data_IF_542601056605
#
_entry.id   IF_542601056605
#
_cell.length_a   1.000
_cell.length_b   1.000
_cell.length_c   1.000
_cell.angle_alpha   90.00
_cell.angle_beta   90.00
_cell.angle_gamma   90.00
#
_symmetry.space_group_name_H-M   'P 1'
#
loop_
_entity.id
_entity.type
_entity.pdbx_description
1 polymer ?
#
# COMPACT_ATOMS: atom_id res chain seq x y z
N UNK A 1 -28.77 22.72 -91.03
CA UNK A 1 -29.52 22.38 -89.71
C UNK A 1 -28.45 21.68 -88.98
N UNK A 2 -27.81 22.23 -87.97
CA UNK A 2 -26.69 21.08 -87.30
C UNK A 2 -27.05 21.01 -86.15
N UNK A 3 -27.65 19.87 -85.18
CA UNK A 3 -27.95 19.44 -83.90
C UNK A 3 -26.74 19.19 -83.54
N UNK A 4 -27.06 20.10 -82.36
CA UNK A 4 -25.98 20.07 -80.62
C UNK A 4 -26.96 18.98 -79.80
N UNK A 5 -26.07 17.98 -79.59
CA UNK A 5 -26.35 17.22 -78.37
C UNK A 5 -25.57 17.08 -77.28
N UNK A 6 -26.42 17.61 -76.21
CA UNK A 6 -25.11 18.62 -74.69
C UNK A 6 -25.22 16.61 -74.42
N UNK A 7 -24.50 16.03 -73.74
CA UNK A 7 -24.06 15.63 -73.12
C UNK A 7 -23.71 15.83 -71.38
N UNK A 8 -24.94 15.39 -70.52
CA UNK A 8 -24.86 15.87 -69.36
C UNK A 8 -23.86 14.72 -68.38
N UNK A 9 -22.73 15.12 -67.95
CA UNK A 9 -21.77 14.13 -67.35
C UNK A 9 -22.22 14.40 -65.66
N UNK A 10 -23.33 13.61 -65.04
CA UNK A 10 -23.37 13.35 -63.98
C UNK A 10 -22.26 13.25 -63.21
N UNK A 11 -21.44 14.03 -62.66
CA UNK A 11 -20.84 13.45 -61.45
C UNK A 11 -20.99 12.92 -60.20
N UNK A 12 -21.11 11.84 -59.89
CA UNK A 12 -21.41 10.67 -58.56
C UNK A 12 -20.14 11.74 -57.70
N UNK A 13 -20.15 12.82 -56.75
CA UNK A 13 -19.65 13.09 -55.73
C UNK A 13 -19.73 11.69 -54.61
N UNK A 14 -18.93 11.07 -54.83
CA UNK A 14 -19.00 9.30 -53.84
C UNK A 14 -18.61 10.56 -51.83
N UNK A 15 -19.60 11.22 -51.50
CA UNK A 15 -19.21 11.35 -49.93
C UNK A 15 -18.52 10.05 -49.57
N UNK A 16 -17.23 10.26 -48.96
CA UNK A 16 -16.55 8.81 -48.35
C UNK A 16 -16.94 9.57 -46.61
N UNK A 17 -17.68 8.74 -46.26
CA UNK A 17 -18.05 9.42 -44.80
C UNK A 17 -17.06 8.94 -44.12
N UNK A 18 -15.97 9.74 -44.17
CA UNK A 18 -14.46 9.93 -43.18
C UNK A 18 -15.17 9.33 -41.70
N UNK A 19 -15.02 8.27 -41.45
CA UNK A 19 -15.37 8.05 -39.89
C UNK A 19 -14.14 8.59 -39.20
N UNK A 20 -14.41 10.02 -38.51
CA UNK A 20 -13.33 10.76 -37.64
C UNK A 20 -12.92 9.85 -36.79
N UNK A 21 -11.99 8.69 -36.43
CA UNK A 21 -11.80 8.53 -35.91
C UNK A 21 -11.57 8.60 -34.25
N UNK A 22 -12.92 8.04 -33.66
CA UNK A 22 -12.73 8.77 -32.03
C UNK A 22 -11.48 8.81 -31.46
N UNK A 23 -10.73 9.26 -30.90
CA UNK A 23 -10.00 8.62 -29.79
C UNK A 23 -10.95 9.43 -28.28
N UNK A 24 -10.04 8.43 -27.08
CA UNK A 24 -10.61 8.78 -26.21
C UNK A 24 -9.55 8.78 -25.19
N UNK A 25 -9.31 9.56 -24.78
CA UNK A 25 -8.18 9.75 -23.78
C UNK A 25 -8.70 9.54 -21.79
N UNK A 26 -7.39 8.81 -21.88
CA UNK A 26 -8.41 8.13 -20.09
C UNK A 26 -6.23 9.04 -19.39
N UNK A 27 -6.78 9.82 -18.88
CA UNK A 27 -5.86 10.52 -17.67
C UNK A 27 -5.77 9.56 -16.21
N UNK A 28 -4.58 9.11 -15.92
CA UNK A 28 -4.36 8.12 -14.69
C UNK A 28 -3.55 8.50 -13.83
N UNK A 29 -3.77 9.02 -12.71
CA UNK A 29 -2.91 9.33 -11.57
C UNK A 29 -2.33 8.25 -10.88
N UNK A 30 -1.42 7.89 -10.44
CA UNK A 30 -0.92 6.65 -9.50
C UNK A 30 0.31 7.63 -8.24
N UNK A 31 0.44 6.59 -7.13
CA UNK A 31 1.25 6.62 -6.50
C UNK A 31 2.43 5.79 -6.29
N UNK A 32 3.23 5.67 -7.49
CA UNK A 32 4.13 4.26 -7.66
C UNK A 32 5.23 3.73 -6.28
N UNK A 33 5.53 4.80 -5.98
CA UNK A 33 6.71 4.78 -4.40
C UNK A 33 5.48 4.38 -3.14
N UNK A 34 4.53 4.51 -3.27
CA UNK A 34 3.69 4.48 -2.69
C UNK A 34 2.94 3.04 -2.52
N UNK A 35 3.66 2.02 -2.35
CA UNK A 35 3.72 0.38 -3.25
C UNK A 35 2.19 -0.14 -3.11
N UNK A 36 1.95 0.30 -2.33
CA UNK A 36 0.25 -0.35 -2.27
C UNK A 36 -0.59 0.04 -3.30
N UNK A 37 -0.21 1.53 -4.19
CA UNK A 37 -0.77 2.02 -5.54
C UNK A 37 -0.61 0.86 -6.60
N UNK A 38 0.52 0.41 -6.38
CA UNK A 38 1.08 -0.04 -7.42
C UNK A 38 0.52 -1.18 -8.22
N UNK A 39 -0.77 -1.73 -7.57
CA UNK A 39 -1.37 -2.76 -8.11
C UNK A 39 -2.64 -2.19 -9.60
N UNK A 40 -2.73 -0.74 -9.08
CA UNK A 40 -3.47 0.60 -10.29
C UNK A 40 -2.62 0.84 -10.75
N UNK A 41 -1.76 1.29 -10.71
CA UNK A 41 0.17 1.75 -10.92
C UNK A 41 0.75 1.23 -11.98
N UNK A 42 2.07 1.09 -11.23
CA UNK A 42 3.22 0.56 -11.89
C UNK A 42 2.76 -0.80 -12.89
N UNK A 43 2.30 -1.45 -11.64
CA UNK A 43 1.91 -3.29 -12.58
C UNK A 43 0.79 -3.37 -13.78
N UNK A 44 0.24 -2.49 -13.50
CA UNK A 44 -0.94 -2.14 -14.61
C UNK A 44 -0.23 -1.40 -16.01
N UNK A 45 0.33 -0.50 -15.59
CA UNK A 45 1.20 -0.30 -16.86
C UNK A 45 2.35 -0.87 -17.24
N UNK A 46 3.16 -1.74 -16.42
CA UNK A 46 4.13 -2.27 -17.06
C UNK A 46 4.08 -3.48 -17.89
N UNK A 47 2.93 -4.09 -17.02
CA UNK A 47 2.18 -5.03 -17.77
C UNK A 47 1.00 -5.25 -19.22
N UNK A 48 0.89 -3.65 -19.74
CA UNK A 48 -0.23 -3.36 -20.13
C UNK A 48 -1.17 -4.10 -20.08
N UNK A 49 -1.99 -4.09 -18.60
CA UNK A 49 -2.82 -4.86 -18.31
C UNK A 49 -4.01 -3.83 -18.70
N UNK A 50 -4.17 -2.68 -19.14
CA UNK A 50 -5.29 -1.93 -19.15
C UNK A 50 -5.78 -2.27 -20.65
N UNK A 51 -4.56 -2.14 -21.39
CA UNK A 51 -5.11 -2.29 -23.01
C UNK A 51 -5.71 -3.69 -23.31
N UNK A 52 -5.71 -4.59 -22.59
CA UNK A 52 -6.01 -6.33 -22.30
C UNK A 52 -7.81 -6.09 -22.36
N UNK A 53 -8.03 -4.89 -21.46
CA UNK A 53 -9.37 -5.22 -21.43
C UNK A 53 -11.01 -4.21 -21.67
N UNK A 54 -9.42 -2.95 -22.10
CA UNK A 54 -10.52 -1.57 -23.10
C UNK A 54 -11.71 -2.36 -24.25
N UNK A 55 -12.64 -1.89 -24.21
CA UNK A 55 -13.43 -2.88 -25.40
C UNK A 55 -13.37 -1.98 -26.66
N UNK A 56 -13.56 -2.61 -27.68
CA UNK A 56 -13.38 -2.81 -29.36
C UNK A 56 -14.78 -2.60 -30.06
N UNK A 57 -15.49 -3.11 -29.15
CA UNK A 57 -17.06 -2.98 -29.83
C UNK A 57 -18.18 -2.36 -29.54
N UNK A 58 -19.14 -2.20 -29.95
CA UNK A 58 -20.39 -1.67 -29.76
C UNK A 58 -19.97 0.18 -29.88
N UNK A 59 -20.40 0.52 -29.27
CA UNK A 59 -19.84 2.39 -28.91
C UNK A 59 -18.34 2.74 -29.37
N UNK A 60 -17.57 1.32 -28.86
CA UNK A 60 -16.03 1.51 -28.93
C UNK A 60 -15.77 1.32 -30.49
N UNK A 61 -16.45 0.68 -31.40
CA UNK A 61 -15.69 -0.03 -32.21
C UNK A 61 -14.96 1.55 -33.47
N UNK A 62 -13.16 0.78 -33.47
CA UNK A 62 -12.97 2.00 -34.32
C UNK A 62 -12.37 3.05 -33.30
N UNK A 63 -12.57 2.88 -31.58
CA UNK A 63 -12.47 3.51 -31.12
C UNK A 63 -10.56 3.94 -30.89
N UNK A 64 -9.90 4.74 -30.87
CA UNK A 64 -8.30 4.75 -30.94
C UNK A 64 -8.35 5.48 -29.09
N UNK A 65 -7.28 4.56 -27.65
CA UNK A 65 -7.37 5.20 -26.97
C UNK A 65 -5.85 5.96 -26.80
N UNK A 66 -5.93 6.86 -25.82
CA UNK A 66 -4.71 7.65 -25.67
C UNK A 66 -4.51 7.38 -24.22
N UNK A 67 -3.57 6.51 -23.20
CA UNK A 67 -3.09 5.96 -21.47
C UNK A 67 -2.28 7.08 -21.41
N UNK A 68 -2.68 8.04 -20.52
CA UNK A 68 -1.69 8.96 -20.07
C UNK A 68 -1.49 8.82 -18.77
N UNK A 69 -0.43 8.54 -18.15
CA UNK A 69 0.08 8.13 -16.75
C UNK A 69 0.77 9.23 -15.85
N UNK A 70 0.07 9.59 -15.23
CA UNK A 70 1.32 10.47 -14.22
C UNK A 70 1.39 10.19 -12.97
N UNK A 71 2.70 9.91 -12.12
CA UNK A 71 3.33 9.12 -11.47
C UNK A 71 3.23 10.90 -10.34
N UNK A 72 2.92 10.67 -8.84
CA UNK A 72 2.86 11.39 -7.65
C UNK A 72 3.61 10.99 -6.64
N UNK A 73 3.88 11.75 -5.82
CA UNK A 73 4.44 11.12 -4.94
C UNK A 73 3.78 11.08 -3.24
N UNK A 74 2.64 11.73 -3.64
CA UNK A 74 1.75 11.58 -2.41
C UNK A 74 0.17 12.03 -3.21
N UNK A 75 -1.16 12.36 -2.28
CA UNK A 75 -2.20 12.30 -3.70
C UNK A 75 -2.53 13.90 -3.61
N UNK A 76 -2.25 14.89 -2.93
CA UNK A 76 -2.19 16.36 -2.94
C UNK A 76 -2.50 16.74 -4.41
N UNK A 77 -0.69 16.37 -4.80
CA UNK A 77 -0.86 16.56 -6.47
C UNK A 77 -1.78 16.02 -7.15
N UNK A 78 -1.74 15.17 -7.43
CA UNK A 78 -3.01 14.00 -7.59
C UNK A 78 -4.20 14.68 -8.01
N UNK A 79 -4.93 15.13 -6.56
CA UNK A 79 -6.19 15.47 -6.63
C UNK A 79 -6.40 17.30 -7.25
N UNK A 80 -5.02 17.52 -7.26
CA UNK A 80 -5.04 19.06 -8.12
C UNK A 80 -5.40 18.71 -9.44
N UNK A 81 -4.49 17.98 -10.19
CA UNK A 81 -4.87 17.49 -11.68
C UNK A 81 -6.43 16.65 -12.02
N UNK A 82 -6.91 15.97 -11.10
CA UNK A 82 -7.63 15.51 -11.27
C UNK A 82 -8.90 16.81 -11.20
N UNK A 83 -8.90 17.65 -10.48
CA UNK A 83 -9.84 18.45 -9.99
C UNK A 83 -9.79 19.36 -11.63
N UNK A 84 -8.45 19.91 -11.97
CA UNK A 84 -8.61 20.34 -13.39
C UNK A 84 -8.69 19.78 -13.97
N UNK A 85 -8.88 18.48 -14.00
CA UNK A 85 -9.42 17.70 -15.69
C UNK A 85 -8.63 16.97 -16.82
N UNK A 86 -7.52 17.15 -15.66
CA UNK A 86 -6.37 16.48 -16.41
C UNK A 86 -6.09 14.99 -16.46
N UNK A 87 -6.65 13.79 -15.08
CA UNK A 87 -6.70 12.87 -14.63
C UNK A 87 -8.39 12.52 -14.34
N UNK A 88 -8.49 11.53 -15.10
CA UNK A 88 -9.91 10.85 -15.12
C UNK A 88 -10.07 9.66 -13.53
N UNK A 89 -9.12 9.38 -13.53
CA UNK A 89 -8.80 8.11 -12.38
C UNK A 89 -7.47 8.34 -11.40
N UNK A 90 -7.74 8.36 -10.47
CA UNK A 90 -6.25 8.16 -9.61
C UNK A 90 -6.15 6.96 -8.00
N UNK A 91 -5.01 6.80 -8.14
CA UNK A 91 -5.09 5.86 -6.92
C UNK A 91 -4.07 6.47 -5.94
N UNK A 92 -5.15 6.12 -4.94
CA UNK A 92 -4.25 7.29 -3.61
C UNK A 92 -5.13 6.27 -2.15
N UNK A 93 -4.64 7.06 -1.01
CA UNK A 93 -5.12 6.86 0.18
C UNK A 93 -6.66 6.87 0.40
N UNK A 94 -7.20 6.93 1.24
CA UNK A 94 -8.13 7.44 1.90
C UNK A 94 -8.61 8.95 2.07
N UNK A 95 -7.46 9.08 3.36
CA UNK A 95 -7.18 10.55 3.76
C UNK A 95 -7.38 11.72 2.59
N UNK A 96 -5.92 11.06 1.84
CA UNK A 96 -6.11 12.10 0.02
C UNK A 96 -7.69 11.87 -0.70
N UNK A 97 -8.05 10.98 -0.88
CA UNK A 97 -9.17 10.49 -1.38
C UNK A 97 -10.38 11.87 -0.86
N UNK A 98 -10.69 11.45 0.30
CA UNK A 98 -11.68 12.86 1.29
C UNK A 98 -11.16 14.05 0.90
N UNK A 99 -10.30 14.40 1.06
CA UNK A 99 -9.69 16.30 1.12
C UNK A 99 -9.65 16.16 -0.80
N UNK A 100 -9.55 15.18 -1.87
CA UNK A 100 -9.96 15.63 -2.73
C UNK A 100 -11.62 15.96 -3.39
N UNK A 101 -12.76 14.76 -2.98
CA UNK A 101 -13.61 15.09 -2.83
C UNK A 101 -14.35 16.59 -2.47
N UNK A 102 -13.45 16.54 -0.89
CA UNK A 102 -14.14 18.07 -0.63
C UNK A 102 -13.84 19.23 -1.16
N UNK A 103 -12.61 18.97 -2.00
CA UNK A 103 -12.24 19.78 -3.25
C UNK A 103 -13.30 19.93 -4.60
N UNK A 104 -13.79 18.90 -4.88
CA UNK A 104 -14.94 18.37 -5.77
C UNK A 104 -16.12 19.87 -5.23
N UNK A 105 -16.48 19.31 -3.98
CA UNK A 105 -18.05 19.72 -3.59
C UNK A 105 -17.49 21.99 -3.05
N UNK A 106 -16.34 21.93 -3.12
CA UNK A 106 -16.19 23.06 -2.79
C UNK A 106 -16.19 23.72 -3.86
N UNK A 107 -15.50 23.23 -5.14
CA UNK A 107 -15.56 23.56 -6.70
C UNK A 107 -16.97 23.64 -7.26
N UNK A 108 -17.98 23.49 -6.61
CA UNK A 108 -19.34 23.12 -6.92
C UNK A 108 -20.10 23.63 -8.71
N UNK A 109 -18.92 22.68 -8.88
CA UNK A 109 -19.35 22.84 -10.97
C UNK A 109 -20.11 21.70 -11.27
N UNK A 110 -20.81 20.99 -10.60
CA UNK A 110 -21.74 19.46 -10.67
C UNK A 110 -20.43 18.35 -11.03
N UNK A 111 -19.21 18.48 -10.83
CA UNK A 111 -18.71 17.29 -10.65
C UNK A 111 -18.29 16.94 -9.39
N UNK A 112 -18.23 15.69 -9.11
CA UNK A 112 -17.77 14.82 -7.88
C UNK A 112 -16.52 13.64 -8.05
N UNK A 113 -16.27 13.28 -6.95
CA UNK A 113 -15.78 11.15 -7.41
C UNK A 113 -16.35 10.78 -6.19
N UNK A 114 -15.73 9.42 -7.19
CA UNK A 114 -15.91 7.90 -6.65
C UNK A 114 -14.90 7.28 -6.13
N UNK A 115 -15.04 6.88 -4.59
CA UNK A 115 -14.23 6.07 -4.41
C UNK A 115 -15.21 4.70 -4.29
N UNK A 116 -13.80 3.76 -6.00
CA UNK A 116 -14.56 2.76 -6.66
C UNK A 116 -13.98 1.35 -6.10
N UNK A 117 -12.78 1.14 -5.42
CA UNK A 117 -12.22 0.13 -4.90
C UNK A 117 -10.97 -0.08 -3.68
N UNK A 118 -10.98 -0.88 -3.50
CA UNK A 118 -9.69 -0.99 -2.46
C UNK A 118 -8.56 -1.66 -3.59
N UNK A 119 -7.24 -1.50 -3.21
CA UNK A 119 -6.43 -1.62 -3.80
C UNK A 119 -5.39 -2.46 -2.77
N UNK A 120 -5.26 -1.79 -1.78
CA UNK A 120 -4.71 -3.27 -0.46
C UNK A 120 -5.16 -2.32 0.40
N UNK A 121 -4.97 -2.69 1.94
CA UNK A 121 -5.12 -2.01 3.19
C UNK A 121 -4.68 -2.65 4.31
N UNK A 122 -4.95 -2.11 5.25
CA UNK A 122 -5.14 -3.06 6.92
C UNK A 122 -6.04 -2.50 7.88
N UNK A 123 -7.52 -3.38 7.86
CA UNK A 123 -8.56 -3.01 8.61
C UNK A 123 -8.01 -2.76 10.25
N UNK A 124 -6.71 -2.70 10.61
CA UNK A 124 -5.87 -2.86 12.36
C UNK A 124 -4.44 -1.44 12.00
N UNK A 125 -4.63 -1.36 10.41
CA UNK A 125 -3.81 0.25 10.85
C UNK A 125 -2.34 0.07 10.20
N UNK A 126 -2.23 -1.23 10.21
CA UNK A 126 -0.10 -1.93 9.40
C UNK A 126 0.01 -0.89 8.87
N UNK A 127 1.20 -0.24 8.82
CA UNK A 127 1.96 0.11 7.63
C UNK A 127 2.47 1.69 7.73
N UNK A 128 1.43 2.53 8.13
CA UNK A 128 1.80 3.77 9.02
C UNK A 128 2.63 3.60 10.34
N UNK A 129 3.54 4.49 10.47
CA UNK A 129 4.65 4.44 11.45
C UNK A 129 5.41 5.58 12.05
N UNK A 130 5.85 5.77 13.35
CA UNK A 130 6.43 6.86 13.76
C UNK A 130 8.09 6.13 13.75
N UNK A 131 8.85 7.00 13.12
CA UNK A 131 10.54 6.44 13.44
C UNK A 131 11.41 7.42 13.97
N UNK A 132 12.25 7.17 14.73
CA UNK A 132 13.54 8.18 15.61
C UNK A 132 14.80 7.49 14.61
N UNK A 133 15.63 8.32 14.61
CA UNK A 133 17.11 8.10 13.97
C UNK A 133 17.81 7.01 14.94
N UNK A 134 18.47 5.90 14.00
CA UNK A 134 19.22 4.88 14.57
C UNK A 134 19.47 4.90 15.68
N UNK A 135 20.45 6.17 16.29
CA UNK A 135 20.92 6.16 17.45
C UNK A 135 20.14 7.20 18.29
N UNK A 136 18.96 7.06 18.32
CA UNK A 136 18.12 8.01 18.98
C UNK A 136 18.18 7.18 20.19
N UNK A 137 17.81 7.65 21.75
CA UNK A 137 17.37 7.10 22.53
C UNK A 137 16.07 6.82 22.78
N UNK A 138 15.38 7.32 21.98
CA UNK A 138 13.82 7.25 22.68
C UNK A 138 13.15 6.06 22.06
N UNK A 139 12.25 5.30 22.66
CA UNK A 139 12.47 4.04 22.72
C UNK A 139 10.48 3.47 22.78
N UNK A 140 9.72 4.82 23.01
CA UNK A 140 8.84 4.62 23.23
C UNK A 140 7.90 6.10 22.44
N UNK A 141 6.81 5.94 21.78
CA UNK A 141 5.84 7.35 21.37
C UNK A 141 5.48 8.57 22.80
N UNK A 142 5.51 7.91 24.11
CA UNK A 142 5.17 8.63 25.03
C UNK A 142 6.63 9.61 25.65
N UNK A 143 7.75 9.15 24.89
CA UNK A 143 9.12 10.04 25.24
C UNK A 143 8.93 11.19 23.83
N UNK A 144 8.18 11.27 23.26
CA UNK A 144 7.91 12.54 22.08
C UNK A 144 7.21 13.63 22.38
N UNK A 145 7.10 13.70 23.91
CA UNK A 145 6.49 14.77 24.66
C UNK A 145 7.51 16.27 24.27
N UNK A 146 7.00 17.33 23.49
CA UNK A 146 8.04 18.40 23.54
C UNK A 146 8.98 18.29 22.61
N UNK A 147 8.95 17.00 21.58
CA UNK A 147 9.71 16.63 20.57
C UNK A 147 9.33 17.57 19.25
N UNK A 148 9.76 17.47 18.28
CA UNK A 148 9.60 18.17 16.89
C UNK A 148 9.53 16.89 15.98
N UNK A 149 8.07 16.66 15.74
CA UNK A 149 7.72 15.69 15.06
C UNK A 149 7.58 16.00 13.09
N UNK A 150 7.89 15.44 12.38
CA UNK A 150 7.62 15.82 10.91
C UNK A 150 6.44 14.96 10.37
N UNK A 151 5.90 15.11 9.11
CA UNK A 151 4.64 14.17 8.80
C UNK A 151 4.39 15.11 7.41
N UNK A 152 4.00 13.69 6.63
CA UNK A 152 3.51 14.56 4.95
C UNK A 152 1.68 14.92 5.84
N UNK A 153 1.72 16.38 5.70
CA UNK A 153 0.70 16.58 6.12
C UNK A 153 -0.68 16.35 4.86
N UNK A 154 -1.93 16.04 5.89
CA UNK A 154 -2.83 15.57 4.88
C UNK A 154 -3.08 13.73 4.36
N UNK A 155 -1.81 12.94 4.63
CA UNK A 155 -1.58 12.03 4.44
C UNK A 155 -2.22 10.99 5.98
N UNK A 156 -2.47 9.57 5.30
CA UNK A 156 -2.87 8.60 6.92
C UNK A 156 -1.70 8.60 7.90
N UNK A 157 -0.90 8.75 7.64
CA UNK A 157 0.26 9.15 8.74
C UNK A 157 -0.36 10.08 9.66
N UNK A 158 -0.78 11.04 8.90
CA UNK A 158 -0.44 12.22 9.51
C UNK A 158 -2.55 12.06 11.08
N UNK A 159 -3.22 11.81 9.93
CA UNK A 159 -4.46 11.15 10.77
C UNK A 159 -3.85 10.21 11.78
N UNK A 160 -3.05 9.23 11.85
CA UNK A 160 -2.38 8.19 12.85
C UNK A 160 -1.86 8.78 14.10
N UNK A 161 -0.98 9.93 13.62
CA UNK A 161 -0.01 10.85 14.06
C UNK A 161 -0.69 11.88 15.72
N UNK A 162 -2.11 11.95 14.90
CA UNK A 162 -2.72 13.31 15.64
C UNK A 162 -3.65 12.02 16.29
N UNK A 163 -3.95 10.47 16.22
CA UNK A 163 -4.20 10.25 17.02
C UNK A 163 -3.62 9.55 18.18
N UNK A 164 -2.50 8.94 17.89
CA UNK A 164 -1.16 8.68 18.87
C UNK A 164 -1.11 9.74 19.68
N UNK A 165 -1.27 11.11 19.65
CA UNK A 165 -0.70 12.17 20.33
C UNK A 165 -2.29 12.49 21.75
N UNK A 166 -3.55 11.92 20.71
CA UNK A 166 -5.07 11.89 21.76
C UNK A 166 -5.22 10.68 22.66
N UNK A 167 -4.23 9.61 22.36
CA UNK A 167 -4.05 8.73 22.98
C UNK A 167 -3.36 8.79 24.14
N UNK A 168 -2.62 9.72 23.76
CA UNK A 168 -1.76 10.44 25.38
C UNK A 168 -1.82 11.60 25.74
N UNK A 169 -3.39 11.78 25.87
CA UNK A 169 -4.04 13.09 26.52
C UNK A 169 -3.21 14.41 26.16
N UNK A 170 -2.76 14.40 24.96
CA UNK A 170 -1.72 15.33 24.52
C UNK A 170 -2.12 16.50 23.54
N UNK A 171 -1.93 17.60 23.74
CA UNK A 171 -2.27 18.54 23.06
C UNK A 171 -1.53 19.14 21.43
N UNK A 172 -1.86 18.75 20.48
CA UNK A 172 -0.99 18.59 19.15
C UNK A 172 -0.23 19.77 19.12
N UNK A 173 -0.74 21.11 19.51
CA UNK A 173 -0.08 22.78 19.19
C UNK A 173 0.63 23.03 20.55
N UNK A 174 0.27 22.37 21.66
CA UNK A 174 1.30 22.60 22.90
C UNK A 174 2.46 21.55 23.41
N UNK A 175 1.81 20.33 23.28
CA UNK A 175 2.58 19.26 24.06
C UNK A 175 3.98 18.58 22.86
N UNK A 176 3.74 18.78 21.48
CA UNK A 176 4.47 18.98 20.43
C UNK A 176 4.56 19.41 19.32
N UNK A 177 5.89 19.53 18.70
CA UNK A 177 6.08 20.36 17.56
C UNK A 177 5.90 19.65 16.06
N UNK A 178 4.64 19.85 15.39
CA UNK A 178 4.36 19.30 14.48
C UNK A 178 4.96 20.03 12.95
N UNK A 179 5.80 19.49 12.18
CA UNK A 179 6.49 19.87 11.51
C UNK A 179 6.38 19.39 9.72
N UNK A 180 5.58 20.13 8.64
CA UNK A 180 4.95 19.55 7.63
C UNK A 180 6.52 19.04 6.52
N UNK A 181 6.81 17.71 6.46
CA UNK A 181 7.53 17.34 5.17
C UNK A 181 7.15 15.82 5.11
N UNK A 182 7.43 16.14 3.30
CA UNK A 182 7.66 14.94 2.26
C UNK A 182 8.16 14.14 2.85
N UNK A 183 7.76 12.72 2.68
CA UNK A 183 9.00 11.23 2.90
C UNK A 183 10.74 11.50 2.08
N UNK A 184 10.55 12.21 0.82
CA UNK A 184 11.70 12.26 0.42
C UNK A 184 12.94 12.84 1.26
N UNK A 185 12.39 13.51 1.78
CA UNK A 185 13.46 14.77 2.56
C UNK A 185 13.31 14.59 4.11
N UNK A 186 12.66 13.64 4.54
CA UNK A 186 12.75 13.12 6.08
C UNK A 186 13.85 12.51 6.69
N UNK A 187 14.44 11.52 5.64
CA UNK A 187 15.16 10.85 5.67
C UNK A 187 16.58 11.37 6.38
N UNK A 188 16.94 12.67 5.51
CA UNK A 188 17.93 13.83 5.57
C UNK A 188 18.18 14.42 6.89
N UNK A 189 16.84 14.30 7.24
CA UNK A 189 16.10 15.75 7.90
C UNK A 189 16.62 15.35 9.51
N UNK A 190 15.99 13.55 9.89
CA UNK A 190 16.83 12.66 10.67
C UNK A 190 17.98 12.64 10.99
N UNK A 191 18.69 12.17 9.57
CA UNK A 191 19.97 12.04 9.96
C UNK A 191 21.04 13.39 10.60
N UNK A 192 20.27 14.39 10.16
CA UNK A 192 21.13 16.19 10.40
C UNK A 192 20.05 16.46 11.82
N UNK A 193 19.61 15.77 12.39
CA UNK A 193 19.18 16.31 13.93
C UNK A 193 18.16 17.73 13.53
N UNK A 194 17.06 17.33 12.30
CA UNK A 194 16.85 18.89 12.52
C UNK A 194 15.39 18.29 13.26
N UNK A 195 14.97 17.41 12.88
CA UNK A 195 13.30 16.57 13.47
C UNK A 195 14.01 15.38 14.30
N UNK A 196 13.41 15.05 15.61
CA UNK A 196 13.35 14.37 16.87
C UNK A 196 12.86 12.76 16.19
N UNK A 197 11.85 12.94 15.55
CA UNK A 197 10.61 11.94 14.93
C UNK A 197 10.56 11.76 13.72
N UNK A 198 9.81 11.31 12.77
CA UNK A 198 8.75 11.63 11.61
C UNK A 198 7.96 10.31 11.51
N UNK A 199 6.68 10.59 11.35
CA UNK A 199 5.39 9.87 11.48
C UNK A 199 5.58 9.71 9.53
N UNK A 200 5.27 8.99 9.21
CA UNK A 200 5.09 8.22 7.92
C UNK A 200 4.37 7.02 7.19
N UNK A 201 3.47 7.00 6.20
CA UNK A 201 2.56 6.52 5.54
C UNK A 201 3.97 4.91 4.87
N UNK A 202 3.07 3.99 4.32
CA UNK A 202 3.55 2.82 3.37
C UNK A 202 4.84 3.66 1.98
N UNK A 203 5.67 3.33 1.88
CA UNK A 203 6.26 1.71 2.68
C UNK A 203 7.28 2.61 4.11
N UNK A 204 7.21 3.81 4.07
CA UNK A 204 8.22 4.76 4.60
C UNK A 204 8.86 4.53 6.08
N UNK A 205 7.49 3.57 6.56
CA UNK A 205 7.92 3.27 8.19
C UNK A 205 8.87 1.88 7.99
N UNK A 206 8.98 1.05 6.92
CA UNK A 206 9.95 -0.05 6.86
C UNK A 206 10.99 0.01 6.32
N UNK A 207 10.81 0.99 5.29
CA UNK A 207 12.26 1.90 4.15
C UNK A 207 13.38 2.43 5.22
N UNK A 208 12.67 3.31 5.50
CA UNK A 208 13.78 3.98 6.60
C UNK A 208 14.27 3.10 7.49
N UNK A 209 14.19 2.08 8.21
CA UNK A 209 14.63 1.09 9.04
C UNK A 209 15.27 0.06 8.33
N UNK A 210 14.93 0.15 7.25
CA UNK A 210 15.40 -1.16 6.42
C UNK A 210 16.78 -0.46 5.57
N UNK A 211 17.06 0.69 5.55
CA UNK A 211 17.79 1.51 4.91
C UNK A 211 19.12 1.93 6.28
N UNK A 212 18.80 1.75 7.06
CA UNK A 212 19.37 1.92 8.42
C UNK A 212 19.90 3.13 8.69
N UNK A 213 18.41 4.27 8.40
CA UNK A 213 18.16 5.47 8.71
C UNK A 213 17.79 6.12 9.93
N UNK A 214 16.68 5.20 10.29
CA UNK A 214 15.84 4.73 11.39
C UNK A 214 15.62 4.05 12.36
N UNK A 215 14.81 3.87 13.50
CA UNK A 215 14.09 2.78 14.26
C UNK A 215 12.81 3.66 14.31
N UNK A 216 11.94 2.28 14.34
CA UNK A 216 10.23 2.31 14.23
C UNK A 216 9.84 1.82 16.29
N UNK A 217 9.16 3.21 15.97
CA UNK A 217 8.84 3.36 17.48
C UNK A 217 7.13 3.12 17.99
N UNK A 218 6.15 3.25 16.82
CA UNK A 218 5.23 3.30 16.54
C UNK A 218 4.58 2.79 15.46
N UNK A 219 3.50 2.19 15.42
CA UNK A 219 3.12 1.43 14.11
C UNK A 219 1.35 2.00 14.15
N UNK A 220 1.00 2.21 13.18
CA UNK A 220 -0.65 2.14 12.72
C UNK A 220 -1.54 1.12 13.77
N UNK A 221 -0.85 -0.22 13.90
CA UNK A 221 -1.67 -1.00 14.60
C UNK A 221 -2.13 -0.62 16.20
N UNK A 222 -1.05 -0.28 16.57
CA UNK A 222 -1.36 0.76 17.94
C UNK A 222 -2.46 1.71 18.46
N UNK A 223 -2.50 2.04 16.97
CA UNK A 223 -3.62 3.39 16.34
C UNK A 223 -4.88 2.63 16.60
N UNK A 224 -4.72 1.32 15.55
CA UNK A 224 -6.14 0.73 15.77
C UNK A 224 -7.05 1.53 14.87
N UNK A 225 -6.20 2.33 13.59
CA UNK A 225 -6.81 2.93 12.76
C UNK A 225 -7.24 2.68 11.04
N UNK A 226 -7.95 1.79 11.01
CA UNK A 226 -7.94 0.84 9.29
C UNK A 226 -7.23 2.22 8.34
N UNK A 227 -6.45 2.00 7.46
CA UNK A 227 -6.17 2.37 6.35
C UNK A 227 -6.19 1.58 5.20
N UNK A 228 -6.11 2.68 4.17
CA UNK A 228 -7.11 1.99 2.71
C UNK A 228 -6.29 2.74 1.44
N UNK A 229 -5.45 2.23 0.65
CA UNK A 229 -5.33 2.27 -0.60
C UNK A 229 -6.35 1.80 -1.93
N UNK A 230 -6.52 2.98 -2.78
CA UNK A 230 -7.94 2.79 -3.74
C UNK A 230 -7.90 3.21 -5.43
N UNK A 231 -8.72 3.37 -5.65
CA UNK A 231 -9.21 3.95 -6.63
C UNK A 231 -9.97 5.34 -6.67
N UNK A 232 -10.05 6.28 -6.99
CA UNK A 232 -11.04 7.90 -7.23
C UNK A 232 -10.75 7.50 -8.52
N UNK A 233 -12.36 7.93 -9.25
CA UNK A 233 -12.88 8.38 -10.47
C UNK A 233 -13.76 9.92 -10.18
N UNK A 234 -13.35 10.34 -11.28
CA UNK A 234 -14.20 11.39 -11.78
C UNK A 234 -15.21 10.94 -12.27
N UNK A 235 -16.97 11.71 -11.30
CA UNK A 235 -18.13 11.16 -11.65
C UNK A 235 -18.82 11.10 -13.13
N UNK A 236 -18.23 12.74 -13.93
CA UNK A 236 -18.56 12.75 -15.44
C UNK A 236 -17.78 12.15 -16.27
N UNK A 237 -16.32 10.91 -16.48
CA UNK A 237 -16.03 10.18 -16.59
C UNK A 237 -16.52 8.93 -16.12
N UNK A 238 -16.89 8.37 -15.29
CA UNK A 238 -17.13 7.17 -14.51
C UNK A 238 -19.20 6.99 -15.31
N UNK A 239 -19.67 8.00 -15.07
CA UNK A 239 -21.02 8.18 -15.96
C UNK A 239 -20.95 8.02 -17.44
N UNK A 240 -20.21 8.89 -18.19
CA UNK A 240 -20.04 8.37 -19.35
C UNK A 240 -19.28 7.60 -20.21
N UNK A 241 -18.63 7.23 -19.06
CA UNK A 241 -17.46 5.41 -19.99
C UNK A 241 -17.48 4.32 -18.76
N UNK A 242 -18.52 4.06 -18.15
CA UNK A 242 -18.71 2.94 -17.28
C UNK A 242 -17.66 1.63 -17.55
N UNK A 243 -17.86 1.80 -18.92
CA UNK A 243 -17.18 0.03 -19.34
C UNK A 243 -15.27 0.35 -19.27
N UNK A 244 -14.98 1.79 -19.62
CA UNK A 244 -13.86 2.19 -19.38
C UNK A 244 -13.13 1.87 -17.61
N UNK A 245 -14.32 2.20 -16.99
CA UNK A 245 -13.68 2.13 -15.77
C UNK A 245 -13.80 0.65 -15.00
N UNK A 246 -14.88 -0.42 -15.81
CA UNK A 246 -15.06 -1.32 -15.32
C UNK A 246 -13.15 -1.80 -15.64
N UNK A 247 -12.92 -1.59 -16.71
CA UNK A 247 -11.90 -2.20 -17.91
C UNK A 247 -10.61 -2.20 -17.27
N UNK A 248 -10.48 -0.36 -16.28
CA UNK A 248 -9.40 -0.40 -15.73
C UNK A 248 -9.33 -1.05 -14.46
N UNK A 249 -10.56 -1.58 -13.99
CA UNK A 249 -10.85 -2.75 -12.37
C UNK A 249 -10.56 -3.45 -12.65
N UNK A 250 -10.55 -4.12 -13.92
CA UNK A 250 -10.77 -5.26 -14.39
C UNK A 250 -8.84 -6.01 -14.43
N UNK A 251 -8.33 -4.94 -14.56
CA UNK A 251 -6.89 -4.82 -15.08
C UNK A 251 -6.17 -4.74 -13.34
N UNK A 252 -6.78 -3.83 -12.76
CA UNK A 252 -6.28 -3.77 -11.14
C UNK A 252 -6.64 -4.95 -10.71
N UNK A 253 -7.52 -6.01 -10.56
CA UNK A 253 -7.64 -7.04 -10.37
C UNK A 253 -6.86 -8.23 -10.60
N UNK A 254 -6.44 -8.42 -12.00
CA UNK A 254 -5.33 -8.95 -12.90
C UNK A 254 -4.08 -8.63 -12.09
N UNK A 255 -4.20 -7.69 -11.87
CA UNK A 255 -2.51 -7.07 -11.46
C UNK A 255 -2.24 -7.59 -9.92
N UNK A 256 -3.53 -7.67 -9.17
CA UNK A 256 -3.48 -8.33 -7.38
C UNK A 256 -3.50 -9.53 -7.76
N UNK A 257 -3.97 -10.81 -8.43
CA UNK A 257 -3.77 -12.01 -8.08
C UNK A 257 -1.94 -12.31 -8.95
N UNK A 258 -1.75 -11.64 -10.10
CA UNK A 258 -0.24 -11.38 -10.25
C UNK A 258 0.64 -11.67 -9.13
N UNK A 259 0.41 -10.55 -8.60
CA UNK A 259 1.85 -10.29 -7.32
C UNK A 259 1.39 -11.19 -6.14
N UNK A 260 0.18 -11.60 -6.24
CA UNK A 260 -0.03 -13.04 -5.25
C UNK A 260 0.94 -13.97 -5.46
N UNK A 261 0.28 -14.49 -7.20
CA UNK A 261 0.90 -15.45 -7.53
C UNK A 261 2.27 -15.88 -7.82
N UNK A 262 2.78 -14.51 -8.38
CA UNK A 262 4.16 -14.16 -8.20
C UNK A 262 5.09 -13.12 -7.39
N UNK A 263 4.91 -13.64 -6.23
CA UNK A 263 5.06 -12.31 -5.31
C UNK A 263 7.14 -11.75 -5.19
N UNK A 264 7.52 -12.50 -5.78
CA UNK A 264 9.30 -12.43 -5.42
C UNK A 264 9.15 -11.92 -7.05
N UNK A 265 8.65 -12.46 -8.42
CA UNK A 265 9.25 -11.66 -9.63
C UNK A 265 8.63 -10.38 -9.85
N UNK A 266 7.28 -9.96 -8.74
CA UNK A 266 6.37 -8.78 -9.26
C UNK A 266 7.56 -7.82 -8.08
N UNK A 267 7.59 -8.30 -6.82
CA UNK A 267 8.41 -7.72 -6.10
C UNK A 267 10.01 -6.66 -6.69
N UNK A 268 10.26 -7.66 -7.70
CA UNK A 268 11.77 -6.90 -8.16
C UNK A 268 11.75 -6.32 -9.13
N UNK A 269 10.46 -6.31 -10.16
CA UNK A 269 9.78 -5.22 -11.07
C UNK A 269 9.63 -4.42 -10.56
N UNK A 270 9.05 -4.15 -8.99
CA UNK A 270 8.32 -2.83 -8.45
C UNK A 270 9.35 -2.25 -7.83
N UNK A 271 9.88 -3.13 -7.78
CA UNK A 271 11.58 -2.28 -7.22
C UNK A 271 12.38 -1.64 -8.17
N UNK A 272 12.55 -2.20 -9.45
CA UNK A 272 12.88 -1.59 -10.33
C UNK A 272 12.01 -0.13 -11.02
N UNK A 273 10.95 -0.10 -10.81
CA UNK A 273 10.68 1.04 -11.59
C UNK A 273 9.93 1.94 -10.45
N UNK A 274 9.84 1.10 -9.26
CA UNK A 274 9.62 2.41 -7.89
C UNK A 274 10.75 3.19 -7.13
N UNK A 275 11.85 2.45 -7.11
CA UNK A 275 13.33 2.69 -6.88
C UNK A 275 12.70 2.10 -5.13
N UNK A 276 11.84 1.48 -4.73
CA UNK A 276 11.55 0.61 -3.43
C UNK A 276 11.98 -0.67 -3.86
N UNK A 277 12.81 -1.16 -2.55
CA UNK A 277 13.80 -2.35 -2.16
C UNK A 277 12.62 -3.76 -2.81
N UNK A 278 13.38 -4.94 -3.29
CA UNK A 278 12.02 -5.63 -3.40
C UNK A 278 11.93 -6.50 -1.78
N UNK A 279 12.78 -6.66 -1.54
CA UNK A 279 12.81 -6.83 0.11
C UNK A 279 11.27 -6.23 0.88
N UNK A 280 11.31 -4.57 0.64
CA UNK A 280 9.97 -4.17 1.06
C UNK A 280 9.08 -4.54 0.63
N UNK A 281 8.98 -4.35 -1.08
CA UNK A 281 8.41 -4.72 -2.09
C UNK A 281 6.95 -5.76 -1.17
N UNK A 282 8.15 -6.88 -1.00
CA UNK A 282 7.53 -8.12 -0.99
C UNK A 282 7.44 -8.48 0.66
N UNK A 283 7.81 -7.34 1.93
CA UNK A 283 7.28 -7.48 3.00
C UNK A 283 5.93 -7.11 3.01
N UNK A 284 5.77 -6.20 2.26
CA UNK A 284 4.14 -5.91 2.24
C UNK A 284 3.07 -6.56 1.14
N UNK A 285 3.23 -7.20 -0.14
CA UNK A 285 2.71 -7.97 -1.04
C UNK A 285 3.35 -9.43 -1.17
N UNK A 286 3.84 -10.15 -0.24
CA UNK A 286 3.82 -11.70 -0.63
C UNK A 286 2.92 -11.92 0.25
N UNK A 287 3.16 -13.07 0.69
CA UNK A 287 2.26 -14.50 1.50
C UNK A 287 2.45 -13.50 3.23
N UNK A 288 0.94 -13.91 3.46
CA UNK A 288 1.22 -12.74 5.16
C UNK A 288 2.01 -11.19 5.33
N UNK A 289 1.74 -10.89 4.38
CA UNK A 289 2.14 -9.38 3.85
C UNK A 289 1.80 -8.42 5.10
N UNK A 290 2.44 -7.43 5.09
CA UNK A 290 1.95 -6.16 6.32
C UNK A 290 0.78 -5.71 5.81
N UNK A 291 -0.30 -5.71 4.84
CA UNK A 291 -0.84 -5.41 4.32
C UNK A 291 -1.60 -6.40 3.14
N UNK A 292 -3.31 -6.06 3.40
CA UNK A 292 -3.55 -7.34 2.46
C UNK A 292 -4.48 -6.69 1.41
N UNK A 293 -3.50 -7.40 0.35
CA UNK A 293 -4.12 -7.19 -1.31
C UNK A 293 -5.97 -7.69 -1.17
N UNK A 294 -6.74 -6.50 -1.74
CA UNK A 294 -8.21 -6.77 -1.31
C UNK A 294 -8.55 -5.46 -2.19
N UNK A 295 -9.75 -6.34 -2.85
CA UNK A 295 -10.41 -5.26 -4.01
C UNK A 295 -11.87 -4.69 -3.49
N UNK A 296 -12.29 -5.11 -2.20
CA UNK A 296 -13.71 -4.67 -1.66
C UNK A 296 -13.46 -3.26 -0.46
N UNK A 297 -14.93 -2.86 -0.88
CA UNK A 297 -15.06 -1.54 -0.02
C UNK A 297 -15.33 -2.37 1.25
N UNK A 298 -14.74 -2.79 2.24
CA UNK A 298 -15.12 -3.06 3.69
C UNK A 298 -15.35 -2.45 4.63
N UNK A 299 -16.55 -2.36 5.47
CA UNK A 299 -16.95 -1.61 6.16
C UNK A 299 -15.95 -0.88 6.66
N UNK A 300 -15.03 -1.49 7.35
CA UNK A 300 -13.50 -0.54 8.47
C UNK A 300 -12.93 0.20 7.27
N UNK A 301 -12.84 0.06 6.24
CA UNK A 301 -12.34 1.05 5.07
C UNK A 301 -13.42 2.39 4.94
N UNK A 302 -14.51 1.98 5.02
CA UNK A 302 -15.56 2.91 4.22
C UNK A 302 -15.72 3.85 5.89
N UNK A 303 -15.15 3.26 6.78
CA UNK A 303 -15.47 3.71 8.49
C UNK A 303 -14.32 5.11 8.42
N UNK A 304 -12.82 4.47 7.74
CA UNK A 304 -11.65 4.82 7.73
C UNK A 304 -11.91 6.18 7.16
N UNK A 305 -12.82 6.54 5.96
CA UNK A 305 -12.85 7.33 5.30
C UNK A 305 -13.58 8.22 5.92
N UNK A 306 -14.91 7.60 6.74
CA UNK A 306 -15.57 8.57 7.70
C UNK A 306 -14.92 8.98 8.54
N UNK A 307 -13.66 8.67 9.18
CA UNK A 307 -12.73 8.93 9.93
C UNK A 307 -11.83 10.59 9.17
N UNK A 308 -11.31 9.88 8.32
CA UNK A 308 -11.04 10.82 7.77
C UNK A 308 -11.44 12.16 7.47
N UNK A 309 -12.88 11.96 6.93
CA UNK A 309 -13.82 13.38 6.82
C UNK A 309 -13.89 14.01 8.31
N UNK A 310 -14.51 13.44 9.45
CA UNK A 310 -14.01 13.92 10.33
C UNK A 310 -12.35 14.62 10.61
N UNK A 311 -11.81 14.24 10.53
CA UNK A 311 -10.50 14.58 11.15
C UNK A 311 -10.34 16.11 10.29
N UNK A 312 -10.27 15.96 8.65
CA UNK A 312 -10.66 17.14 7.79
C UNK A 312 -11.06 18.38 8.54
N UNK A 313 -12.23 18.32 9.04
CA UNK A 313 -13.18 19.09 9.69
C UNK A 313 -12.46 19.30 11.21
N UNK A 314 -12.18 18.87 11.78
CA UNK A 314 -11.46 19.00 12.89
C UNK A 314 -10.42 19.83 12.85
N UNK A 315 -9.10 19.91 11.77
CA UNK A 315 -8.47 20.51 11.14
C UNK A 315 -8.49 21.51 10.48
N UNK A 316 -10.16 21.82 10.17
CA UNK A 316 -10.41 22.85 9.70
C UNK A 316 -9.80 22.95 8.13
N UNK A 317 -9.73 21.92 7.28
CA UNK A 317 -9.13 22.02 5.85
C UNK A 317 -10.03 21.84 5.44
N UNK A 318 -11.88 21.61 5.62
CA UNK A 318 -13.22 21.72 4.64
C UNK A 318 -13.68 22.01 5.73
N UNK A 319 -14.80 23.15 5.17
CA UNK A 319 -16.20 23.96 5.90
C UNK A 319 -16.99 23.21 5.63
N UNK A 320 -17.28 22.00 4.67
CA UNK A 320 -18.75 21.34 5.02
C UNK A 320 -18.32 20.29 4.72
N UNK A 321 -19.66 19.25 5.82
CA UNK A 321 -19.66 17.88 5.58
C UNK A 321 -19.63 17.23 3.99
N UNK A 322 -18.96 16.22 4.16
CA UNK A 322 -18.99 15.33 2.98
C UNK A 322 -19.94 14.04 3.01
N UNK A 323 -20.68 14.18 2.42
CA UNK A 323 -21.46 12.67 2.47
C UNK A 323 -20.63 11.40 1.70
N UNK A 324 -20.19 10.82 3.19
CA UNK A 324 -18.71 9.78 2.42
C UNK A 324 -19.91 8.62 1.72
N UNK A 325 -21.66 8.38 1.82
CA UNK A 325 -21.87 7.63 1.27
C UNK A 325 -22.19 7.78 -0.62
N UNK A 326 -22.06 8.92 -0.63
CA UNK A 326 -22.31 9.51 -2.41
C UNK A 326 -20.84 9.27 -2.69
N UNK A 327 -19.61 9.44 -1.70
CA UNK A 327 -18.26 8.78 -2.12
C UNK A 327 -17.87 7.53 -2.18
N UNK A 328 -18.65 6.54 -1.64
CA UNK A 328 -18.28 5.58 -1.93
C UNK A 328 -19.30 4.88 -2.93
N UNK A 329 -18.59 4.48 -3.94
CA UNK A 329 -19.19 3.50 -5.15
C UNK A 329 -19.20 2.31 -5.17
N UNK A 330 -19.25 1.01 -4.95
CA UNK A 330 -18.48 -0.23 -5.12
C UNK A 330 -19.40 -1.24 -6.73
N UNK A 331 -20.45 -0.39 -7.38
CA UNK A 331 -21.38 -0.59 -8.51
C UNK A 331 -20.03 -1.07 -9.68
N UNK A 332 -19.04 -0.04 -9.53
CA UNK A 332 -17.74 -0.70 -10.97
C UNK A 332 -17.02 -2.11 -10.28
N UNK A 333 -16.84 -2.34 -9.54
CA UNK A 333 -15.74 -3.05 -8.55
C UNK A 333 -16.14 -4.29 -8.51
N UNK A 334 -17.73 -4.25 -8.61
CA UNK A 334 -18.65 -5.85 -8.45
C UNK A 334 -18.53 -6.22 -10.07
N UNK A 335 -19.28 -5.14 -10.78
CA UNK A 335 -19.47 -5.85 -12.13
C UNK A 335 -17.68 -5.99 -12.30
N UNK A 336 -16.69 -5.88 -12.93
CA UNK A 336 -15.16 -5.71 -12.61
C UNK A 336 -15.30 -7.46 -11.73
N UNK A 337 -15.75 -7.60 -11.18
CA UNK A 337 -15.02 -8.13 -9.97
C UNK A 337 -16.52 -10.16 -10.86
N UNK A 338 -17.51 -9.80 -11.00
CA UNK A 338 -18.21 -10.63 -11.45
C UNK A 338 -17.46 -10.89 -13.29
N UNK A 339 -17.15 -9.91 -14.37
CA UNK A 339 -16.52 -10.23 -15.10
C UNK A 339 -15.68 -10.98 -15.09
N UNK A 340 -14.77 -10.97 -13.96
CA UNK A 340 -13.36 -11.79 -13.86
C UNK A 340 -14.07 -12.94 -13.09
N UNK A 341 -15.45 -13.93 -12.77
CA UNK A 341 -15.63 -14.90 -11.85
C UNK A 341 -15.07 -14.81 -10.39
N UNK A 342 -15.23 -13.58 -9.83
CA UNK A 342 -15.12 -13.59 -8.07
C UNK A 342 -16.18 -13.35 -7.64
N UNK A 343 -15.94 -13.98 -6.27
CA UNK A 343 -17.26 -13.35 -5.55
C UNK A 343 -17.19 -12.23 -4.44
N UNK A 344 -17.53 -10.81 -5.00
CA UNK A 344 -16.99 -9.76 -4.10
C UNK A 344 -17.86 -10.24 -2.77
N UNK A 345 -18.94 -10.64 -2.64
CA UNK A 345 -19.87 -11.20 -1.40
C UNK A 345 -19.23 -11.86 -0.27
N UNK A 346 -18.59 -12.57 -1.05
CA UNK A 346 -17.64 -13.61 -0.10
C UNK A 346 -16.19 -12.85 0.52
N UNK A 347 -15.54 -12.39 -1.04
CA UNK A 347 -14.68 -11.72 -0.42
C UNK A 347 -14.65 -10.26 0.64
N UNK A 348 -15.65 -9.70 0.62
CA UNK A 348 -15.75 -8.17 1.19
C UNK A 348 -15.78 -9.03 3.04
N UNK A 349 -16.06 -10.21 3.23
CA UNK A 349 -16.16 -10.75 4.80
C UNK A 349 -14.85 -11.37 4.84
N UNK A 350 -13.59 -11.45 3.56
CA UNK A 350 -12.49 -12.25 4.24
C UNK A 350 -11.84 -10.95 4.55
N UNK A 351 -11.36 -11.42 5.79
CA UNK A 351 -10.15 -10.71 6.64
C UNK A 351 -8.58 -11.72 6.66
N UNK A 352 -8.71 -12.79 6.08
CA UNK A 352 -7.51 -13.51 5.93
C UNK A 352 -6.48 -12.96 5.69
N UNK A 353 -5.12 -12.71 5.92
CA UNK A 353 -3.80 -12.60 5.01
C UNK A 353 -3.94 -13.37 3.56
N UNK A 354 -3.27 -13.02 3.08
CA UNK A 354 -3.27 -13.41 1.75
C UNK A 354 -1.67 -14.93 2.51
N UNK A 355 -2.19 -16.46 2.38
CA UNK A 355 -1.87 -17.35 2.70
C UNK A 355 -0.46 -17.60 2.18
N UNK A 356 -0.19 -18.46 3.04
CA UNK A 356 1.70 -19.07 2.30
C UNK A 356 0.98 -20.57 1.15
N UNK A 357 1.66 -20.82 0.53
CA UNK A 357 1.20 -21.25 -0.81
C UNK A 357 2.59 -23.10 -0.77
N UNK A 358 3.25 -22.56 0.32
CA UNK A 358 4.19 -23.71 0.05
C UNK A 358 4.19 -24.46 1.56
N UNK A 359 4.97 -25.05 2.12
CA UNK A 359 4.79 -25.85 3.10
C UNK A 359 6.18 -25.15 3.47
N UNK A 360 6.38 -25.63 4.77
CA UNK A 360 7.82 -25.00 5.98
C UNK A 360 8.75 -25.91 5.78
N UNK A 361 10.01 -25.62 5.52
CA UNK A 361 11.22 -26.42 5.12
C UNK A 361 11.22 -27.31 6.20
N UNK A 362 11.29 -27.13 7.10
CA UNK A 362 12.42 -27.67 8.52
C UNK A 362 11.00 -28.36 8.87
N UNK A 363 9.62 -28.45 8.60
CA UNK A 363 8.01 -29.07 9.31
C UNK A 363 7.59 -30.16 7.77
N UNK A 364 8.06 -29.67 6.64
CA UNK A 364 7.35 -30.18 5.48
C UNK A 364 5.57 -30.72 6.05
N UNK A 365 5.36 -29.38 6.26
CA UNK A 365 3.75 -29.63 6.61
C UNK A 365 3.84 -27.71 6.50
N UNK A 366 2.38 -27.53 6.36
CA UNK A 366 1.86 -26.12 6.23
C UNK A 366 2.06 -25.34 7.47
N UNK A 367 2.29 -23.82 7.87
CA UNK A 367 2.45 -23.00 8.72
C UNK A 367 0.35 -22.59 9.02
N UNK A 368 0.78 -23.19 10.44
CA UNK A 368 -0.75 -23.08 10.64
C UNK A 368 -0.58 -21.63 11.85
N UNK A 369 0.28 -21.28 12.43
CA UNK A 369 0.51 -19.94 12.73
C UNK A 369 1.18 -19.17 12.50
N UNK A 370 0.43 -18.33 11.78
CA UNK A 370 1.43 -17.07 11.12
C UNK A 370 2.42 -16.29 11.61
N UNK A 371 2.17 -16.30 13.11
CA UNK A 371 2.91 -15.32 14.16
C UNK A 371 4.61 -15.89 14.67
N UNK A 372 4.24 -16.94 14.05
CA UNK A 372 5.33 -18.33 14.24
C UNK A 372 6.15 -18.45 13.12
N UNK A 373 5.72 -17.42 11.89
CA UNK A 373 6.42 -18.50 10.54
C UNK A 373 7.61 -17.45 10.42
N UNK A 374 8.93 -17.80 9.92
CA UNK A 374 9.79 -17.23 9.34
C UNK A 374 10.08 -17.51 7.46
N UNK A 375 10.75 -16.37 7.19
CA UNK A 375 11.41 -16.57 5.91
C UNK A 375 12.42 -16.55 5.20
N UNK A 376 12.79 -16.51 4.45
CA UNK A 376 14.35 -16.30 3.99
C UNK A 376 14.56 -16.55 2.52
N UNK A 377 15.19 -15.00 1.92
CA UNK A 377 15.33 -14.54 0.93
C UNK A 377 16.92 -14.75 0.73
N UNK A 378 16.85 -15.44 -0.31
CA UNK A 378 18.60 -15.98 -0.93
C UNK A 378 18.72 -15.29 -1.94
N UNK A 379 20.25 -14.30 -2.30
CA UNK A 379 20.13 -14.30 -3.47
C UNK A 379 20.57 -14.95 -4.57
N UNK A 380 20.43 -14.50 -5.62
CA UNK A 380 19.43 -15.96 -6.43
C UNK A 380 18.94 -16.84 -6.32
N UNK A 381 18.20 -17.03 -5.53
CA UNK A 381 16.95 -18.14 -5.67
C UNK A 381 16.00 -17.26 -5.60
N UNK A 382 14.85 -17.97 -6.78
CA UNK A 382 14.16 -17.65 -7.38
C UNK A 382 12.75 -17.35 -6.21
N UNK A 383 12.59 -17.81 -5.00
CA UNK A 383 11.19 -17.95 -4.06
C UNK A 383 11.93 -17.52 -3.20
N UNK A 384 11.31 -16.91 -1.90
CA UNK A 384 11.50 -17.12 -0.61
C UNK A 384 10.77 -18.24 0.15
N UNK A 385 12.15 -19.14 0.85
CA UNK A 385 11.65 -19.88 1.55
C UNK A 385 11.42 -19.89 3.08
N UNK A 386 9.97 -21.02 3.19
CA UNK A 386 9.12 -20.82 4.47
C UNK A 386 9.76 -22.12 5.64
N UNK A 387 9.63 -21.21 7.10
CA UNK A 387 10.23 -21.91 7.99
C UNK A 387 8.67 -22.02 8.85
N UNK A 388 8.91 -22.74 10.21
CA UNK A 388 7.76 -23.37 11.01
C UNK A 388 7.76 -22.02 12.14
N UNK A 389 8.73 -21.88 12.59
CA UNK A 389 9.28 -20.62 13.20
C UNK A 389 10.64 -20.08 13.03
N UNK A 390 10.65 -18.85 13.74
CA UNK A 390 12.08 -17.71 13.98
C UNK A 390 13.05 -18.46 14.35
N UNK A 391 12.95 -19.44 15.13
CA UNK A 391 14.29 -20.32 15.44
C UNK A 391 14.79 -21.08 14.06
N UNK A 392 14.05 -21.73 13.64
CA UNK A 392 14.46 -22.15 12.13
C UNK A 392 14.79 -21.93 10.81
N UNK A 393 14.02 -20.17 10.83
CA UNK A 393 14.63 -18.96 9.79
C UNK A 393 16.17 -19.13 10.21
N UNK A 394 16.11 -18.21 11.66
CA UNK A 394 17.73 -17.78 11.55
C UNK A 394 18.52 -18.57 11.44
N UNK A 395 18.49 -20.13 12.53
CA UNK A 395 19.12 -21.02 11.87
C UNK A 395 19.58 -21.83 10.59
N UNK A 396 18.44 -21.95 9.66
CA UNK A 396 18.76 -21.85 8.11
C UNK A 396 19.52 -20.81 7.74
N UNK A 397 19.07 -19.66 8.18
CA UNK A 397 20.00 -17.81 7.56
C UNK A 397 21.55 -17.98 7.75
N UNK A 398 21.75 -18.57 9.19
CA UNK A 398 23.35 -18.67 9.92
C UNK A 398 24.07 -19.94 8.94
N UNK A 399 23.16 -20.96 8.51
CA UNK A 399 23.71 -21.92 8.15
C UNK A 399 23.49 -21.40 6.58
N UNK A 400 23.08 -20.79 5.77
CA UNK A 400 22.98 -20.49 4.15
C UNK A 400 24.38 -19.88 4.07
N UNK A 401 25.00 -18.77 5.08
CA UNK A 401 25.94 -17.64 4.99
C UNK A 401 27.22 -18.56 5.18
N UNK A 402 27.51 -19.94 6.24
CA UNK A 402 28.22 -20.31 6.32
C UNK A 402 28.06 -21.36 5.58
N UNK A 403 27.67 -21.30 4.52
CA UNK A 403 27.60 -22.27 3.27
C UNK A 403 27.93 -21.52 1.76
N UNK A 404 28.46 -19.88 2.37
CA UNK A 404 29.20 -19.22 1.13
C UNK A 404 27.85 -18.41 0.79
N UNK A 405 26.93 -18.73 1.03
CA UNK A 405 25.51 -18.17 0.22
C UNK A 405 25.14 -16.86 0.53
N UNK A 406 24.70 -15.55 0.13
CA UNK A 406 24.20 -14.50 0.58
C UNK A 406 22.64 -14.31 0.98
N UNK A 407 22.35 -14.18 2.24
CA UNK A 407 20.98 -14.15 2.91
C UNK A 407 20.97 -12.51 2.70
N UNK A 408 19.65 -12.26 1.56
CA UNK A 408 19.12 -10.91 1.20
C UNK A 408 18.83 -10.80 2.30
N UNK A 409 17.36 -11.35 3.21
CA UNK A 409 16.62 -10.84 4.14
C UNK A 409 15.92 -11.62 5.29
N UNK A 410 15.81 -11.79 6.05
CA UNK A 410 15.44 -12.55 7.00
C UNK A 410 13.65 -11.89 7.71
N UNK A 411 13.03 -12.76 7.39
CA UNK A 411 11.21 -12.19 7.88
C UNK A 411 10.84 -12.89 9.09
N UNK A 412 10.28 -12.69 9.94
CA UNK A 412 9.34 -13.12 10.51
C UNK A 412 8.57 -12.40 11.48
N UNK A 413 7.20 -12.89 12.48
CA UNK A 413 5.95 -12.35 12.34
C UNK A 413 5.92 -11.58 13.37
N UNK A 414 5.43 -10.80 13.61
CA UNK A 414 5.19 -9.74 15.09
C UNK A 414 4.20 -11.14 15.97
N UNK A 415 4.44 -11.09 17.25
CA UNK A 415 4.11 -12.17 18.05
C UNK A 415 2.41 -11.91 18.84
N UNK A 416 2.66 -9.97 18.56
CA UNK A 416 0.82 -9.48 18.94
C UNK A 416 -0.02 -9.44 17.82
N UNK A 417 0.62 -8.95 16.67
CA UNK A 417 -0.39 -8.67 15.85
C UNK A 417 0.03 -9.24 14.33
N UNK A 418 0.97 -10.17 14.33
CA UNK A 418 0.79 -10.97 12.77
C UNK A 418 1.95 -10.36 11.73
N UNK A 419 2.18 -9.00 12.12
CA UNK A 419 2.64 -8.28 11.09
C UNK A 419 4.13 -8.99 10.88
N UNK A 420 4.14 -9.07 9.41
CA UNK A 420 5.69 -9.36 8.90
C UNK A 420 6.53 -8.20 8.65
N UNK A 421 8.09 -8.74 9.84
CA UNK A 421 8.64 -7.94 9.93
C UNK A 421 9.97 -8.19 9.43
N UNK A 422 11.12 -7.38 9.48
CA UNK A 422 12.98 -7.67 8.87
C UNK A 422 13.08 -8.22 10.32
N UNK A 423 14.07 -9.51 9.97
CA UNK A 423 14.18 -10.02 11.54
C UNK A 423 15.30 -9.11 12.26
N UNK A 424 16.13 -8.36 11.49
CA UNK A 424 17.27 -7.51 11.72
C UNK A 424 16.66 -6.42 12.51
N UNK A 425 15.43 -5.75 12.36
CA UNK A 425 14.66 -4.87 12.82
C UNK A 425 14.17 -5.14 14.03
N UNK A 426 13.50 -6.61 14.27
CA UNK A 426 12.92 -6.97 15.49
C UNK A 426 13.31 -6.94 16.43
N UNK A 427 12.36 -7.09 17.54
CA UNK A 427 13.34 -7.68 19.25
C UNK A 427 12.59 -8.91 19.44
N UNK A 428 13.11 -9.60 19.89
CA UNK A 428 13.19 -11.24 20.31
C UNK A 428 12.77 -11.25 21.30
N UNK A 429 12.23 -12.42 22.12
CA UNK A 429 11.98 -12.61 23.38
C UNK A 429 12.33 -14.45 23.64
N UNK A 430 13.66 -14.57 24.55
CA UNK A 430 13.71 -16.35 24.62
C UNK A 430 12.84 -16.26 25.62
N UNK A 431 12.12 -17.12 25.45
CA UNK A 431 11.39 -18.13 27.02
C UNK A 431 10.82 -19.56 26.89
N UNK A 432 11.51 -20.30 28.05
CA UNK A 432 10.99 -21.52 27.57
C UNK A 432 11.45 -22.13 26.50
N UNK A 433 12.91 -22.07 25.91
CA UNK A 433 12.95 -22.90 24.48
C UNK A 433 12.63 -21.98 23.18
N UNK A 434 11.87 -21.20 23.57
CA UNK A 434 11.24 -20.59 22.22
C UNK A 434 11.38 -19.10 21.75
N UNK A 435 11.67 -18.95 20.31
CA UNK A 435 11.80 -17.20 20.05
C UNK A 435 10.49 -16.86 19.56
N UNK A 436 10.11 -15.74 20.41
CA UNK A 436 8.88 -15.22 19.90
C UNK A 436 9.74 -13.46 19.12
N UNK A 437 9.34 -12.92 18.06
CA UNK A 437 9.57 -11.95 17.38
C UNK A 437 8.47 -10.46 17.63
N UNK A 438 9.06 -9.41 17.91
CA UNK A 438 7.84 -8.68 18.50
C UNK A 438 8.57 -7.24 17.37
N UNK A 439 7.43 -6.27 16.58
CA UNK A 439 7.49 -4.94 16.73
C UNK A 439 8.48 -4.14 17.15
N UNK A 440 7.60 -3.71 18.37
CA UNK A 440 8.15 -2.97 19.68
C UNK A 440 8.59 -3.64 20.57
N UNK A 441 9.98 -2.68 20.78
CA UNK A 441 10.60 -3.38 22.38
C UNK A 441 9.86 -3.54 23.48
N UNK A 442 9.00 -2.41 23.71
CA UNK A 442 7.95 -2.33 24.66
C UNK A 442 7.31 -3.73 25.24
N UNK A 443 6.54 -3.81 23.61
CA UNK A 443 5.77 -5.40 23.87
C UNK A 443 6.68 -6.63 23.88
N UNK A 444 7.67 -6.80 23.76
CA UNK A 444 8.69 -7.30 23.88
C UNK A 444 9.03 -7.53 25.34
N UNK A 445 9.01 -6.28 25.77
CA UNK A 445 9.62 -6.15 27.33
C UNK A 445 8.36 -6.58 28.41
N UNK A 446 7.03 -6.23 27.87
CA UNK A 446 5.82 -6.61 28.59
C UNK A 446 5.55 -8.11 28.67
N UNK A 447 5.81 -8.56 27.27
CA UNK A 447 5.86 -10.13 27.23
C UNK A 447 6.98 -10.77 27.59
N UNK A 448 8.22 -10.50 27.84
CA UNK A 448 9.13 -11.18 28.47
C UNK A 448 8.74 -11.23 30.02
N UNK A 449 8.51 -10.00 30.96
CA UNK A 449 7.71 -9.69 31.96
C UNK A 449 6.61 -10.79 32.74
N UNK A 450 5.71 -10.70 31.60
CA UNK A 450 4.71 -12.10 31.71
C UNK A 450 5.21 -13.25 31.42
N UNK A 451 5.84 -13.76 31.02
CA UNK A 451 6.32 -15.35 30.78
C UNK A 451 7.85 -15.65 31.16
N UNK A 452 8.25 -14.86 32.04
CA UNK A 452 9.69 -15.34 32.20
C UNK A 452 10.53 -14.84 30.87
N UNK A 453 11.54 -14.30 30.16
CA UNK A 453 12.31 -14.22 29.24
C UNK A 453 13.09 -13.32 29.22
N UNK A 454 13.95 -13.43 28.67
CA UNK A 454 15.60 -12.55 27.69
C UNK A 454 14.74 -11.73 26.72
N UNK A 455 14.98 -10.55 27.11
CA UNK A 455 14.53 -9.52 25.28
C UNK A 455 16.06 -9.26 24.86
N UNK A 456 16.05 -10.05 23.47
CA UNK A 456 17.09 -9.70 23.10
C UNK A 456 16.60 -8.74 21.43
N UNK A 457 18.15 -8.17 20.72
CA UNK A 457 18.89 -7.87 19.56
C UNK A 457 18.59 -9.16 18.89
N UNK A 458 18.61 -8.88 17.12
CA UNK A 458 18.59 -9.42 16.34
C UNK A 458 20.42 -10.44 16.42
N UNK A 459 21.07 -9.55 16.44
CA UNK A 459 22.48 -10.71 16.88
C UNK A 459 22.55 -11.68 17.81
N UNK A 460 22.32 -11.02 18.97
CA UNK A 460 21.88 -12.03 19.85
C UNK A 460 21.06 -13.17 19.90
N UNK A 461 19.65 -12.94 19.29
CA UNK A 461 18.76 -14.08 19.32
C UNK A 461 19.43 -15.29 18.13
N UNK A 462 20.67 -14.76 16.82
CA UNK A 462 21.16 -15.97 16.61
C UNK A 462 22.07 -16.50 17.29
N UNK A 463 22.73 -15.51 18.00
CA UNK A 463 23.99 -16.35 19.09
C UNK A 463 23.08 -17.28 19.88
N UNK A 464 21.84 -17.08 20.51
CA UNK A 464 21.10 -17.75 20.91
C UNK A 464 20.55 -19.11 20.40
N UNK A 465 20.22 -19.14 19.58
CA UNK A 465 20.05 -19.94 18.22
C UNK A 465 21.36 -20.92 17.93
N UNK A 466 22.32 -20.08 17.71
CA UNK A 466 23.55 -21.37 16.88
C UNK A 466 23.99 -21.96 18.27
N UNK A 467 24.08 -21.52 20.03
CA UNK A 467 24.47 -21.90 21.19
C UNK A 467 24.02 -23.44 21.42
N UNK A 468 22.01 -23.36 21.54
CA UNK A 468 21.73 -24.45 21.21
C UNK A 468 21.76 -25.57 20.46
N UNK A 469 22.02 -25.38 18.94
CA UNK A 469 22.34 -26.25 18.25
C UNK A 469 23.95 -27.08 18.40
N UNK A 470 24.67 -26.14 19.25
CA UNK A 470 26.25 -27.21 19.64
C UNK A 470 26.11 -27.86 21.21
N UNK A 471 24.68 -27.60 21.78
CA UNK A 471 24.49 -28.43 23.16
C UNK A 471 23.33 -29.35 22.73
N UNK A 472 23.20 -29.66 21.24
CA UNK A 472 22.11 -31.15 21.22
C UNK A 472 23.03 -31.83 20.26
N UNK A 473 24.49 -31.53 20.38
CA UNK A 473 25.56 -32.46 19.33
C UNK A 473 26.19 -32.88 21.22
#
# INVERSE_FOLDING_TARGET
>A
MRKFAIIVAAFLVGASLGWSEQEIRIGIGTEDTTINCAAGGAVVRELHLLEKYLPHDGKYQGVKYELVWHNFTNGAPANSELLANKLDITNMADFPAVLGASAFQAADNGVHTYYIATLSGSVRGAGNAVVVPIGSQIQSFSELKGKRISVPFGSTAHAMLLRAIRDQDWDPERDVTIITQAPEVAGSALKAGQIDAHADFVPFGELFPFRGIARKIYDGTSAGVPTTHGVQVRSDFAEKYPELVIAYLRATLEASRLIQERPEELSEKLAAGTGVEAEICYAFHGPAGIQTRDYTLKPEYIDAIRRAEQSLRELKKTDRPLDVNSLVNDKYIREAAKEQGLDYETQVKNYAPAPFTKNAEDANSPVTDIKLAGQIWILGEATVRLYSTPEAALTAASKAEADGKKVRVVYVHDRASGTKLFADKAWFVSAGGRLDAFLLKTDADAWAAKRGGIVLNYPDAQKAVGARLAGKN
#
